data_IF_664219389149
#
_entry.id   IF_664219389149
#
_cell.length_a   1.000
_cell.length_b   1.000
_cell.length_c   1.000
_cell.angle_alpha   90.00
_cell.angle_beta   90.00
_cell.angle_gamma   90.00
#
_symmetry.space_group_name_H-M   'P 1'
#
loop_
_entity.id
_entity.type
_entity.pdbx_description
1 polymer ?
#
# COMPACT_ATOMS: atom_id res chain seq x y z
N UNK A 1 98.03 3.70 -0.78
CA UNK A 1 98.83 5.05 -1.37
C UNK A 1 98.71 5.37 -2.77
N UNK A 2 98.93 6.59 -2.69
CA UNK A 2 99.06 7.51 -4.21
C UNK A 2 98.20 7.01 -5.31
N UNK A 3 97.48 8.64 -5.40
CA UNK A 3 97.26 9.62 -6.40
C UNK A 3 98.35 9.44 -7.31
N UNK A 4 98.47 10.05 -8.62
CA UNK A 4 98.04 10.79 -9.09
C UNK A 4 97.74 11.31 -10.49
N UNK A 5 96.65 12.23 -11.16
CA UNK A 5 96.55 13.03 -12.19
C UNK A 5 97.44 12.84 -13.28
N UNK A 6 97.36 12.77 -14.29
CA UNK A 6 96.99 14.00 -15.21
C UNK A 6 97.35 14.01 -16.80
N UNK A 7 96.23 14.51 -17.53
CA UNK A 7 96.17 15.34 -18.69
C UNK A 7 96.56 14.74 -20.18
N UNK A 8 95.04 14.66 -20.99
CA UNK A 8 94.95 15.22 -22.40
C UNK A 8 95.81 14.90 -23.14
N UNK A 9 94.46 14.48 -24.37
CA UNK A 9 94.53 15.55 -26.02
C UNK A 9 93.12 14.91 -26.69
N UNK A 10 92.54 15.91 -27.44
CA UNK A 10 91.55 14.94 -28.30
C UNK A 10 91.55 14.73 -29.61
N UNK A 11 90.75 14.10 -29.80
CA UNK A 11 90.85 13.66 -31.06
C UNK A 11 88.87 14.11 -31.68
N UNK A 12 88.67 15.15 -32.46
CA UNK A 12 87.43 15.32 -33.50
C UNK A 12 87.40 14.97 -34.67
N UNK A 13 86.15 13.82 -34.84
CA UNK A 13 85.49 13.41 -36.11
C UNK A 13 84.14 13.28 -35.68
N UNK A 14 83.37 14.15 -36.26
CA UNK A 14 82.97 13.94 -37.80
C UNK A 14 81.29 13.21 -37.24
N UNK A 15 80.28 14.01 -37.14
CA UNK A 15 79.29 13.18 -37.94
C UNK A 15 78.24 12.45 -36.88
N UNK A 16 77.00 12.94 -36.49
CA UNK A 16 76.28 12.22 -35.67
C UNK A 16 75.38 12.64 -34.68
N UNK A 17 74.06 13.12 -34.55
CA UNK A 17 73.29 13.94 -33.60
C UNK A 17 72.62 12.53 -32.99
N UNK A 18 72.77 12.44 -31.67
CA UNK A 18 72.04 11.71 -31.24
C UNK A 18 71.40 12.82 -30.38
N UNK A 19 69.56 12.20 -30.67
CA UNK A 19 68.30 12.73 -30.57
C UNK A 19 68.76 12.81 -28.52
N UNK A 20 68.95 13.65 -28.30
CA UNK A 20 68.37 13.91 -26.72
C UNK A 20 67.29 13.89 -26.04
N UNK A 21 66.27 12.70 -25.42
CA UNK A 21 65.20 12.72 -25.07
C UNK A 21 65.52 13.06 -23.81
N UNK A 22 65.03 14.36 -23.48
CA UNK A 22 65.15 15.50 -22.89
C UNK A 22 64.86 14.64 -21.53
N UNK A 23 65.42 14.98 -20.49
CA UNK A 23 64.73 14.30 -19.01
C UNK A 23 63.44 15.71 -18.37
N UNK A 24 62.06 15.09 -19.03
CA UNK A 24 60.91 15.74 -17.94
C UNK A 24 61.07 16.25 -16.73
N UNK A 25 61.59 17.24 -16.46
CA UNK A 25 61.56 17.62 -14.38
C UNK A 25 59.77 16.40 -14.28
N UNK A 26 60.53 15.87 -12.36
CA UNK A 26 59.67 15.33 -11.73
C UNK A 26 58.51 15.85 -10.82
N UNK A 27 57.38 15.83 -11.57
CA UNK A 27 55.57 16.38 -11.79
C UNK A 27 55.43 15.54 -10.38
N UNK A 28 55.91 15.91 -9.02
CA UNK A 28 55.19 15.22 -7.97
C UNK A 28 53.85 16.11 -8.08
N UNK A 29 52.81 15.31 -8.40
CA UNK A 29 51.09 15.80 -8.56
C UNK A 29 50.63 14.47 -8.01
N UNK A 30 50.21 15.12 -6.68
CA UNK A 30 49.33 14.06 -5.82
C UNK A 30 48.77 13.19 -6.47
N UNK A 31 48.08 11.79 -5.90
CA UNK A 31 47.01 10.92 -6.36
C UNK A 31 45.83 11.77 -5.61
N UNK A 32 45.01 12.34 -6.48
CA UNK A 32 43.53 13.08 -6.06
C UNK A 32 42.97 11.45 -6.16
N UNK A 33 42.46 11.11 -4.58
CA UNK A 33 41.89 9.56 -4.61
C UNK A 33 39.96 10.55 -5.06
N UNK A 34 39.79 9.69 -6.17
CA UNK A 34 38.29 9.68 -6.90
C UNK A 34 37.74 8.81 -5.63
N UNK A 35 37.37 9.00 -4.26
CA UNK A 35 36.25 8.23 -3.48
C UNK A 35 35.87 9.16 -2.94
N UNK A 36 35.35 10.40 -2.86
CA UNK A 36 34.33 10.88 -2.07
C UNK A 36 33.35 11.74 -3.30
N UNK A 37 32.29 10.48 -4.09
CA UNK A 37 30.97 10.76 -4.61
C UNK A 37 29.82 10.28 -4.75
N UNK A 38 29.96 9.63 -4.01
CA UNK A 38 28.72 8.27 -3.85
C UNK A 38 27.90 7.94 -3.14
N UNK A 39 27.50 9.18 -1.67
CA UNK A 39 26.98 9.32 -0.61
C UNK A 39 25.86 10.42 -0.60
N UNK A 40 25.13 10.88 -1.68
CA UNK A 40 23.78 11.39 -1.80
C UNK A 40 22.97 10.54 -2.17
N UNK A 41 22.62 10.03 -1.64
CA UNK A 41 21.48 8.96 -1.87
C UNK A 41 20.39 9.32 -1.17
N UNK A 42 19.69 10.08 -2.32
CA UNK A 42 18.57 10.75 -1.74
C UNK A 42 17.17 9.90 -1.28
N UNK A 43 17.56 9.65 0.06
CA UNK A 43 16.14 9.22 1.11
C UNK A 43 15.42 10.01 1.01
N UNK A 44 14.33 10.07 -0.13
CA UNK A 44 13.09 10.38 -1.05
C UNK A 44 11.37 9.32 0.22
N UNK A 45 11.68 9.77 1.53
CA UNK A 45 10.64 9.26 2.17
C UNK A 45 9.20 9.39 1.54
N UNK A 46 8.36 9.29 0.70
CA UNK A 46 7.35 9.36 0.62
C UNK A 46 6.41 9.57 2.02
N UNK A 47 5.99 11.32 2.00
CA UNK A 47 4.97 11.41 3.44
C UNK A 47 3.92 11.15 2.66
N UNK A 48 2.68 10.91 4.13
CA UNK A 48 1.36 11.35 3.52
C UNK A 48 0.61 12.18 4.02
N UNK A 49 0.00 13.45 3.39
CA UNK A 49 -0.76 14.43 4.13
C UNK A 49 -1.51 13.88 5.90
N UNK A 50 -1.12 13.99 6.29
CA UNK A 50 -2.07 14.13 8.04
C UNK A 50 -2.73 15.50 7.70
N UNK A 51 -4.17 15.84 7.17
CA UNK A 51 -5.00 16.44 6.98
C UNK A 51 -5.92 15.85 7.67
N UNK A 52 -6.73 16.81 8.50
CA UNK A 52 -7.77 16.50 8.87
C UNK A 52 -8.60 16.43 7.87
N UNK A 53 -9.17 15.05 7.36
CA UNK A 53 -10.69 15.58 6.59
C UNK A 53 -11.68 16.19 7.60
N UNK A 54 -12.93 15.24 7.23
CA UNK A 54 -13.88 16.10 8.33
C UNK A 54 -15.14 14.39 8.67
N UNK A 55 -14.72 13.26 8.66
CA UNK A 55 -15.40 12.19 8.76
C UNK A 55 -15.23 11.56 10.54
N UNK A 56 -14.39 12.06 11.21
CA UNK A 56 -14.04 11.97 13.02
C UNK A 56 -15.59 12.90 13.22
N UNK A 57 -16.19 12.16 14.50
CA UNK A 57 -17.22 13.07 14.99
C UNK A 57 -16.63 14.29 15.91
N UNK A 58 -15.17 13.75 16.96
CA UNK A 58 -14.82 15.13 17.09
C UNK A 58 -13.63 15.11 16.87
N UNK A 59 -12.12 16.38 16.99
CA UNK A 59 -10.61 16.54 16.62
C UNK A 59 -10.17 16.86 18.01
N UNK A 60 -11.28 16.76 19.19
CA UNK A 60 -10.88 17.42 20.22
C UNK A 60 -10.23 16.46 21.20
N UNK A 61 -8.55 16.79 21.71
CA UNK A 61 -8.05 15.96 22.42
C UNK A 61 -7.18 14.53 21.86
N UNK A 62 -7.37 15.08 20.60
CA UNK A 62 -6.16 14.32 19.67
C UNK A 62 -4.67 14.88 20.08
N UNK A 63 -3.50 13.67 20.42
CA UNK A 63 -2.44 14.21 20.58
C UNK A 63 -1.22 13.32 19.47
N UNK A 64 -0.37 13.87 19.37
CA UNK A 64 0.35 13.54 18.68
C UNK A 64 1.24 12.17 19.07
N UNK A 65 1.34 10.64 18.59
CA UNK A 65 1.91 9.46 18.98
C UNK A 65 2.64 9.39 17.23
N UNK A 66 3.67 9.31 17.04
CA UNK A 66 4.34 9.14 15.93
C UNK A 66 4.85 7.63 15.88
N UNK A 67 4.91 6.71 15.22
CA UNK A 67 6.05 5.46 14.85
C UNK A 67 6.72 6.09 14.31
N UNK A 68 7.73 5.02 14.00
CA UNK A 68 8.71 5.30 13.59
C UNK A 68 9.18 5.64 11.81
N UNK A 69 8.09 5.25 11.10
CA UNK A 69 7.54 5.39 9.94
C UNK A 69 6.04 5.96 9.57
N UNK A 70 5.02 5.70 10.79
CA UNK A 70 4.07 5.99 10.81
C UNK A 70 3.97 7.24 11.44
N UNK A 71 2.50 8.72 11.10
CA UNK A 71 2.74 9.32 11.65
C UNK A 71 1.19 9.33 12.11
N UNK A 72 0.86 9.64 13.37
CA UNK A 72 -0.35 9.78 13.62
C UNK A 72 -0.82 11.01 14.80
N UNK A 73 -2.24 10.93 15.12
CA UNK A 73 -2.65 11.82 16.01
C UNK A 73 -3.93 10.78 16.76
N UNK A 74 -3.99 10.89 18.06
CA UNK A 74 -4.45 9.57 18.77
C UNK A 74 -5.75 10.25 19.82
N UNK A 75 -6.77 10.05 19.84
CA UNK A 75 -7.62 10.00 21.54
C UNK A 75 -7.87 8.83 21.70
N UNK A 76 -7.86 7.94 23.35
CA UNK A 76 -8.50 7.05 23.20
C UNK A 76 -8.69 7.11 24.59
N UNK A 77 -10.29 6.96 25.06
CA UNK A 77 -10.80 6.94 26.48
C UNK A 77 -10.85 5.13 26.99
N UNK A 78 -9.31 4.85 27.68
CA UNK A 78 -8.96 3.62 27.77
C UNK A 78 -10.11 2.98 28.59
N UNK A 79 -10.69 3.66 29.61
CA UNK A 79 -11.37 2.55 30.38
C UNK A 79 -12.94 2.52 29.70
N UNK A 80 -13.40 3.30 28.60
CA UNK A 80 -14.55 3.02 28.20
C UNK A 80 -14.08 2.13 26.62
N UNK A 81 -12.85 1.80 26.26
CA UNK A 81 -12.76 1.13 25.13
C UNK A 81 -12.25 -0.32 26.00
N UNK A 82 -11.70 -0.31 26.85
CA UNK A 82 -11.68 -1.59 27.72
C UNK A 82 -13.13 -2.20 28.11
N UNK A 83 -14.11 -1.58 28.45
CA UNK A 83 -14.91 -2.28 28.95
C UNK A 83 -15.97 -2.71 27.69
N UNK A 84 -15.89 -2.14 26.87
CA UNK A 84 -16.49 -2.56 25.63
C UNK A 84 -16.64 -4.20 25.45
N UNK A 85 -17.33 -4.92 25.09
CA UNK A 85 -17.06 -6.63 24.77
C UNK A 85 -17.40 -6.86 23.50
N UNK A 86 -18.40 -6.05 23.13
CA UNK A 86 -18.42 -6.22 21.20
C UNK A 86 -18.39 -4.67 20.21
N UNK A 87 -17.77 -5.55 19.18
CA UNK A 87 -17.60 -4.24 18.10
C UNK A 87 -18.17 -4.31 16.68
N UNK A 88 -18.88 -3.48 16.04
CA UNK A 88 -19.43 -3.50 14.90
C UNK A 88 -18.49 -2.98 14.00
N UNK A 89 -17.97 -3.04 12.92
CA UNK A 89 -17.52 -2.59 11.98
C UNK A 89 -18.04 -1.81 11.00
N UNK A 90 -18.26 -0.58 10.55
CA UNK A 90 -18.54 -0.49 9.11
C UNK A 90 -17.73 -0.31 8.29
N UNK A 91 -18.36 -0.87 7.45
CA UNK A 91 -17.39 -0.71 6.05
C UNK A 91 -16.59 0.54 5.58
N UNK A 92 -15.41 0.54 5.63
CA UNK A 92 -14.37 1.35 4.67
C UNK A 92 -14.79 2.25 3.57
N UNK A 93 -15.31 3.53 3.84
CA UNK A 93 -15.27 4.35 2.87
C UNK A 93 -13.76 5.18 2.58
N UNK A 94 -13.74 6.01 0.98
CA UNK A 94 -12.81 6.90 0.60
C UNK A 94 -13.67 8.05 0.35
N UNK A 95 -13.35 9.19 0.97
CA UNK A 95 -13.30 10.70 0.63
C UNK A 95 -13.27 10.79 -1.04
N UNK A 96 -13.99 11.76 -1.56
CA UNK A 96 -14.12 11.74 -2.96
C UNK A 96 -13.42 12.21 -3.55
N UNK A 97 -12.40 12.78 -3.08
CA UNK A 97 -10.91 13.18 -3.29
C UNK A 97 -9.56 12.20 -3.64
N UNK A 98 -10.17 11.48 -2.27
CA UNK A 98 -9.25 10.40 -2.01
C UNK A 98 -8.79 9.63 -3.04
N UNK A 99 -7.49 9.67 -3.61
CA UNK A 99 -6.85 8.47 -4.68
C UNK A 99 -7.46 8.46 -5.98
N UNK A 100 -7.53 10.01 -7.00
CA UNK A 100 -8.15 10.28 -7.83
C UNK A 100 -7.78 9.22 -9.14
N UNK A 101 -6.50 8.54 -9.00
CA UNK A 101 -5.61 7.66 -10.11
C UNK A 101 -6.05 6.20 -9.80
N UNK A 102 -6.97 5.73 -8.84
CA UNK A 102 -6.92 4.80 -8.37
C UNK A 102 -8.73 4.35 -9.03
N UNK A 103 -8.83 2.88 -9.91
CA UNK A 103 -10.25 2.32 -10.07
C UNK A 103 -11.13 2.08 -9.03
N UNK A 104 -12.28 1.83 -9.06
CA UNK A 104 -13.34 1.48 -8.00
C UNK A 104 -12.58 0.25 -7.45
N UNK A 105 -12.76 -0.64 -8.44
CA UNK A 105 -12.27 -1.91 -7.95
C UNK A 105 -10.68 -1.96 -6.95
N UNK A 106 -9.58 -1.43 -7.25
CA UNK A 106 -8.55 -1.00 -6.75
C UNK A 106 -9.01 -0.53 -5.09
N UNK A 107 -9.59 0.75 -5.04
CA UNK A 107 -10.27 1.54 -3.59
C UNK A 107 -10.89 0.48 -3.41
N UNK A 108 -11.94 -0.33 -4.04
CA UNK A 108 -12.84 -1.70 -2.93
C UNK A 108 -11.63 -2.57 -2.70
N UNK A 109 -10.74 -3.03 -3.43
CA UNK A 109 -9.89 -4.03 -2.62
C UNK A 109 -8.61 -3.30 -1.51
N UNK A 110 -8.69 -1.92 -1.36
CA UNK A 110 -7.48 -1.18 -0.41
C UNK A 110 -9.00 -1.26 0.99
N UNK A 111 -10.32 -0.84 0.70
CA UNK A 111 -11.37 -1.00 1.61
C UNK A 111 -11.08 -2.11 2.49
N UNK A 112 -11.58 -3.36 1.61
CA UNK A 112 -11.84 -4.45 1.93
C UNK A 112 -10.17 -4.57 2.99
N UNK A 113 -9.19 -4.74 2.52
CA UNK A 113 -7.50 -4.95 3.36
C UNK A 113 -8.09 -4.29 4.80
N UNK A 114 -8.37 -2.83 5.00
CA UNK A 114 -8.93 -2.17 6.42
C UNK A 114 -9.83 -2.95 6.80
N UNK A 115 -10.75 -3.60 6.44
CA UNK A 115 -11.89 -4.16 6.71
C UNK A 115 -11.33 -5.36 7.49
N UNK A 116 -10.85 -6.67 6.50
CA UNK A 116 -10.21 -7.36 7.26
C UNK A 116 -8.90 -7.24 8.15
N UNK A 117 -8.09 -6.39 8.27
CA UNK A 117 -7.00 -6.45 9.14
C UNK A 117 -7.61 -6.16 10.61
N UNK A 118 -8.86 -4.92 10.14
CA UNK A 118 -9.31 -4.25 11.63
C UNK A 118 -10.20 -5.73 11.99
N UNK A 119 -11.02 -6.41 11.05
CA UNK A 119 -11.22 -7.59 11.82
C UNK A 119 -10.54 -8.55 12.37
N UNK A 120 -9.49 -9.17 12.43
CA UNK A 120 -8.57 -9.68 12.63
C UNK A 120 -8.08 -9.32 13.55
N UNK A 121 -7.30 -7.90 13.82
CA UNK A 121 -7.08 -7.78 14.73
C UNK A 121 -8.01 -6.98 16.36
N UNK A 122 -9.27 -6.68 15.62
CA UNK A 122 -10.48 -6.56 16.62
C UNK A 122 -10.71 -7.72 17.50
N UNK A 123 -10.60 -8.68 16.88
CA UNK A 123 -11.04 -10.42 17.05
C UNK A 123 -10.29 -11.18 17.97
N UNK A 124 -9.02 -10.60 18.23
CA UNK A 124 -8.11 -10.69 19.12
C UNK A 124 -8.86 -10.69 20.76
N UNK A 125 -9.82 -9.58 21.13
CA UNK A 125 -10.52 -9.19 21.90
C UNK A 125 -11.88 -8.85 22.42
N UNK A 126 -12.38 -8.51 21.08
CA UNK A 126 -14.09 -7.90 20.62
C UNK A 126 -14.44 -9.44 20.18
N UNK A 127 -15.80 -9.55 20.49
CA UNK A 127 -16.75 -10.06 19.52
C UNK A 127 -17.25 -9.30 18.58
N UNK A 128 -16.98 -9.55 17.51
CA UNK A 128 -17.43 -9.07 16.08
C UNK A 128 -18.51 -9.47 15.75
N UNK A 129 -19.68 -8.24 15.59
CA UNK A 129 -21.07 -8.63 15.35
C UNK A 129 -21.33 -8.27 14.11
N UNK A 130 -22.71 -8.63 13.82
CA UNK A 130 -22.91 -8.01 12.56
C UNK A 130 -23.69 -6.93 12.25
N UNK A 131 -24.46 -6.25 11.28
CA UNK A 131 -24.76 -5.47 11.00
C UNK A 131 -26.36 -5.13 11.75
N UNK A 132 -27.04 -6.19 11.86
CA UNK A 132 -27.76 -6.67 12.52
C UNK A 132 -28.43 -6.95 14.30
N UNK A 133 -27.14 -6.67 14.69
CA UNK A 133 -27.22 -6.55 16.18
C UNK A 133 -25.91 -5.56 17.25
N UNK A 134 -26.80 -4.87 18.22
CA UNK A 134 -25.96 -4.03 18.62
C UNK A 134 -24.77 -4.58 19.20
N UNK A 135 -23.70 -3.31 19.34
CA UNK A 135 -22.71 -3.22 19.82
C UNK A 135 -22.00 -2.82 20.60
N UNK A 136 -21.40 -2.50 21.30
CA UNK A 136 -21.04 -1.70 22.48
C UNK A 136 -20.05 -0.47 21.97
N UNK A 137 -19.37 -0.92 20.97
CA UNK A 137 -19.11 0.25 19.85
C UNK A 137 -18.76 -0.17 18.25
N UNK A 138 -19.18 1.04 17.94
CA UNK A 138 -18.73 1.05 16.30
C UNK A 138 -17.55 1.70 15.86
N UNK A 139 -16.97 0.82 15.26
CA UNK A 139 -15.69 1.47 14.13
C UNK A 139 -16.25 2.03 12.76
N UNK A 140 -15.44 2.90 12.49
CA UNK A 140 -15.53 3.47 11.39
C UNK A 140 -14.56 3.92 10.75
N UNK A 141 -13.92 3.96 9.81
CA UNK A 141 -12.60 4.03 9.02
C UNK A 141 -12.78 5.29 7.39
N UNK A 142 -12.04 5.94 6.88
CA UNK A 142 -12.56 6.87 6.10
C UNK A 142 -11.05 6.84 5.51
N UNK A 143 -10.46 6.68 4.43
CA UNK A 143 -9.79 6.81 4.03
C UNK A 143 -9.71 8.51 3.04
N UNK A 144 -8.77 8.93 3.22
CA UNK A 144 -8.58 10.15 2.79
C UNK A 144 -7.60 10.80 1.94
N UNK A 145 -6.45 9.96 2.13
CA UNK A 145 -6.15 10.41 1.05
C UNK A 145 -5.40 8.96 0.65
N UNK A 146 -4.99 8.56 -0.70
CA UNK A 146 -4.05 7.26 -1.50
C UNK A 146 -3.51 7.89 -2.56
N UNK A 147 -2.38 8.16 -2.47
CA UNK A 147 -1.17 8.65 -3.88
C UNK A 147 -0.70 6.67 -4.37
N UNK A 148 -1.30 6.85 -5.52
CA UNK A 148 -0.55 5.64 -6.14
C UNK A 148 0.44 5.27 -6.36
N UNK A 149 1.39 4.16 -6.09
CA UNK A 149 2.83 3.51 -6.82
C UNK A 149 2.82 4.24 -8.47
N UNK A 150 3.79 4.63 -8.90
CA UNK A 150 4.10 4.75 -10.14
C UNK A 150 5.07 3.61 -10.52
N UNK A 151 4.34 2.45 -11.40
CA UNK A 151 4.21 1.65 -12.13
C UNK A 151 5.89 1.69 -13.07
N UNK A 152 5.84 2.81 -13.39
CA UNK A 152 7.09 2.60 -14.46
C UNK A 152 8.21 3.07 -13.83
N UNK A 153 8.33 3.81 -12.68
CA UNK A 153 9.17 3.79 -11.95
C UNK A 153 9.28 2.51 -10.91
N UNK A 154 8.75 1.87 -10.52
CA UNK A 154 8.35 0.64 -9.71
C UNK A 154 9.16 -0.48 -10.74
N UNK A 155 8.70 -0.44 -11.66
CA UNK A 155 9.06 -1.56 -12.93
C UNK A 155 10.87 -1.15 -12.88
N UNK A 156 10.98 0.18 -13.21
CA UNK A 156 12.45 0.19 -13.31
C UNK A 156 12.71 -0.14 -12.11
N UNK A 157 12.39 0.38 -11.03
CA UNK A 157 13.00 0.05 -9.54
C UNK A 157 13.44 -1.31 -9.55
N UNK A 158 12.40 -2.32 -9.99
CA UNK A 158 12.65 -3.86 -9.59
C UNK A 158 13.77 -4.40 -10.53
N UNK A 159 13.90 -4.26 -11.66
CA UNK A 159 15.28 -4.38 -12.73
C UNK A 159 16.32 -3.63 -11.94
N UNK A 160 16.69 -2.57 -11.42
CA UNK A 160 17.54 -1.98 -10.69
C UNK A 160 17.85 -2.73 -9.70
N UNK A 161 17.39 -3.43 -8.22
CA UNK A 161 17.36 -3.82 -7.03
C UNK A 161 17.23 -5.22 -7.44
N UNK A 162 17.20 -5.99 -8.68
CA UNK A 162 17.78 -6.99 -9.26
C UNK A 162 19.26 -7.31 -9.67
N UNK A 163 20.09 -5.94 -10.03
CA UNK A 163 21.26 -5.83 -10.32
C UNK A 163 22.36 -6.85 -8.95
N UNK A 164 21.78 -5.88 -7.97
CA UNK A 164 22.67 -6.57 -6.83
C UNK A 164 22.58 -8.22 -6.24
N UNK A 165 21.16 -8.60 -6.31
CA UNK A 165 21.14 -9.80 -6.25
C UNK A 165 21.45 -10.98 -7.59
N UNK A 166 21.76 -10.70 -8.90
CA UNK A 166 22.41 -11.01 -9.63
C UNK A 166 24.30 -11.11 -9.40
N UNK A 167 24.41 -9.97 -8.83
CA UNK A 167 25.78 -9.95 -8.76
C UNK A 167 25.98 -10.58 -7.28
N UNK A 168 25.43 -11.57 -6.84
CA UNK A 168 26.07 -12.08 -5.37
C UNK A 168 25.65 -11.33 -4.29
N UNK A 169 25.29 -10.38 -4.38
CA UNK A 169 24.92 -9.17 -2.65
C UNK A 169 24.18 -9.91 -2.22
N UNK A 170 24.36 -10.48 -1.13
CA UNK A 170 23.13 -11.12 -0.63
C UNK A 170 22.55 -9.73 0.80
N UNK A 171 21.29 -9.58 0.56
CA UNK A 171 20.65 -8.58 1.62
C UNK A 171 19.71 -8.05 1.24
N UNK A 172 18.81 -6.67 2.20
CA UNK A 172 17.77 -6.51 1.30
C UNK A 172 17.61 -5.19 0.39
N UNK A 173 17.39 -5.47 -1.11
CA UNK A 173 18.21 -4.56 -1.89
C UNK A 173 16.93 -3.43 -1.74
N UNK A 174 17.24 -2.28 -1.17
CA UNK A 174 16.79 -1.24 -1.35
C UNK A 174 15.95 -0.71 -3.13
N UNK A 175 14.45 -0.61 -2.82
CA UNK A 175 13.82 -0.29 -4.01
C UNK A 175 14.50 1.47 -4.06
N UNK A 176 14.26 2.18 -5.61
CA UNK A 176 14.33 3.23 -6.11
C UNK A 176 13.17 3.81 -5.34
N UNK A 177 13.19 5.10 -4.48
CA UNK A 177 12.20 5.60 -3.81
C UNK A 177 11.84 6.66 -4.28
N UNK A 178 11.33 6.64 -6.17
CA UNK A 178 10.83 7.10 -6.77
C UNK A 178 9.32 6.54 -7.42
N UNK A 179 8.01 7.36 -7.38
CA UNK A 179 6.79 6.73 -7.17
C UNK A 179 6.12 5.93 -5.74
N UNK A 180 6.66 6.37 -4.93
CA UNK A 180 6.12 5.14 -3.57
C UNK A 180 4.75 5.83 -2.86
N UNK A 181 3.95 4.79 -2.98
CA UNK A 181 2.57 5.00 -2.46
C UNK A 181 2.82 5.98 -1.07
N UNK A 182 1.33 6.33 -0.79
CA UNK A 182 0.90 6.92 0.48
C UNK A 182 -0.38 6.77 0.90
N UNK A 183 -0.51 6.54 1.89
CA UNK A 183 -2.14 6.50 2.63
C UNK A 183 -2.22 6.89 3.56
N UNK A 184 -3.43 7.99 3.72
CA UNK A 184 -4.34 8.52 4.74
C UNK A 184 -5.71 8.49 5.19
N UNK A 185 -5.89 7.73 6.79
CA UNK A 185 -6.85 7.57 6.84
C UNK A 185 -7.51 8.68 8.20
N UNK A 186 -8.54 8.27 8.65
CA UNK A 186 -9.21 8.30 9.91
C UNK A 186 -10.17 7.07 10.40
N UNK A 187 -10.09 6.91 11.36
CA UNK A 187 -10.83 6.31 12.13
C UNK A 187 -11.41 6.12 13.20
N UNK A 188 -12.83 6.48 13.48
CA UNK A 188 -12.70 6.37 15.13
C UNK A 188 -14.09 5.27 15.49
N UNK A 189 -13.81 4.92 16.81
CA UNK A 189 -14.34 3.80 17.39
C UNK A 189 -15.67 5.03 18.94
N UNK A 190 -17.15 4.81 18.11
CA UNK A 190 -18.07 5.52 19.42
C UNK A 190 -18.68 4.58 19.48
N UNK A 191 -19.52 5.18 20.68
CA UNK A 191 -20.25 3.91 21.90
C UNK A 191 -21.71 4.15 21.39
N UNK A 192 -22.69 3.08 21.66
CA UNK A 192 -24.02 3.13 21.54
C UNK A 192 -24.74 4.62 21.77
N UNK A 193 -24.73 5.70 22.45
CA UNK A 193 -24.54 6.48 22.28
C UNK A 193 -24.06 7.99 21.34
N UNK A 194 -23.40 7.26 20.53
CA UNK A 194 -22.71 8.14 19.46
C UNK A 194 -21.36 9.00 19.84
N UNK A 195 -21.11 8.53 21.07
CA UNK A 195 -19.92 9.35 21.95
C UNK A 195 -18.59 8.87 20.86
N UNK A 196 -17.61 9.40 20.69
CA UNK A 196 -16.57 9.07 20.77
C UNK A 196 -15.39 8.83 21.48
N UNK A 197 -14.95 7.81 21.96
CA UNK A 197 -14.21 6.39 22.58
C UNK A 197 -13.11 6.81 22.12
N UNK A 198 -12.59 6.64 20.91
CA UNK A 198 -11.46 6.60 20.20
C UNK A 198 -11.81 6.93 19.08
N UNK A 199 -10.10 7.77 18.55
CA UNK A 199 -10.56 8.53 17.10
C UNK A 199 -8.16 8.36 16.93
N UNK A 200 -8.11 7.83 15.66
CA UNK A 200 -7.04 7.76 14.80
C UNK A 200 -7.17 8.88 13.64
N UNK A 201 -6.12 9.45 13.35
CA UNK A 201 -5.69 10.04 11.80
C UNK A 201 -4.19 9.62 11.59
N UNK A 202 -4.29 8.52 10.41
CA UNK A 202 -2.91 7.86 10.11
C UNK A 202 -2.59 8.26 9.15
N UNK A 203 -1.13 8.43 9.24
CA UNK A 203 -1.02 8.81 7.53
C UNK A 203 0.73 7.77 7.31
N UNK A 204 0.81 7.09 6.83
CA UNK A 204 2.37 6.36 6.07
C UNK A 204 2.63 6.72 4.63
N UNK A 205 3.99 7.01 4.42
CA UNK A 205 4.21 6.65 3.21
C UNK A 205 4.62 5.49 2.97
N UNK A 206 4.86 4.67 1.70
CA UNK A 206 5.72 3.42 1.52
C UNK A 206 7.08 3.98 1.47
N UNK A 207 8.10 3.00 1.99
CA UNK A 207 9.61 3.47 1.99
C UNK A 207 10.35 2.43 1.10
N UNK A 208 11.63 2.65 0.71
CA UNK A 208 12.64 2.30 0.34
C UNK A 208 13.08 0.73 0.67
N UNK A 209 13.11 0.94 2.49
CA UNK A 209 13.91 0.03 2.44
C UNK A 209 13.15 -0.77 3.63
N UNK A 210 11.57 -1.43 3.82
CA UNK A 210 10.84 -2.23 4.23
C UNK A 210 10.19 -3.27 3.57
N UNK A 211 9.73 -3.14 2.41
CA UNK A 211 9.18 -4.21 1.54
C UNK A 211 9.76 -4.47 0.09
N UNK A 212 9.58 -5.48 -0.66
CA UNK A 212 10.28 -5.37 -2.31
C UNK A 212 9.26 -4.58 -2.66
N UNK A 213 10.36 -3.95 -3.76
CA UNK A 213 9.29 -3.34 -4.84
C UNK A 213 8.01 -4.07 -5.36
N UNK A 214 6.93 -3.46 -5.80
CA UNK A 214 5.92 -3.61 -6.32
C UNK A 214 5.39 -3.38 -7.57
N UNK A 215 5.38 -4.16 -8.59
CA UNK A 215 4.98 -3.79 -10.06
C UNK A 215 2.96 -3.40 -10.23
N UNK A 216 3.08 -2.17 -9.27
CA UNK A 216 1.46 -2.35 -9.32
C UNK A 216 1.24 -0.62 -8.48
N UNK A 217 0.33 0.03 -8.94
CA UNK A 217 -0.21 1.04 -9.03
C UNK A 217 -0.89 1.36 -7.04
N UNK A 218 -1.63 -0.06 -6.91
CA UNK A 218 -1.94 0.29 -5.31
C UNK A 218 -1.51 -0.83 -4.58
N UNK A 219 0.18 -1.53 -4.69
CA UNK A 219 0.73 -2.31 -4.10
C UNK A 219 1.21 -1.47 -2.34
N UNK A 220 1.52 -0.32 -3.13
CA UNK A 220 1.86 0.08 -1.68
C UNK A 220 1.06 0.61 -0.66
N UNK A 221 -0.27 1.36 -1.24
CA UNK A 221 -1.65 1.45 -0.47
C UNK A 221 -1.95 0.49 0.37
N UNK A 222 -2.19 -1.29 -0.35
CA UNK A 222 -2.66 -2.22 -0.02
C UNK A 222 -1.92 -2.66 1.38
N UNK A 223 -0.57 -2.68 0.99
CA UNK A 223 0.00 -2.99 2.32
C UNK A 223 -0.08 -1.94 3.68
N UNK A 224 -0.17 -0.55 3.24
CA UNK A 224 -0.41 0.43 4.38
C UNK A 224 -1.76 0.04 4.37
N UNK A 225 -3.11 -0.17 4.20
CA UNK A 225 -4.11 -0.46 4.41
C UNK A 225 -3.98 -1.60 5.30
N UNK A 226 -3.39 -2.24 5.70
CA UNK A 226 -3.07 -3.77 6.69
C UNK A 226 -2.77 -3.18 7.64
N UNK A 227 -1.68 -2.12 7.76
CA UNK A 227 -0.83 -1.68 8.83
C UNK A 227 -1.73 -0.64 9.70
N UNK A 228 -2.57 0.32 8.72
CA UNK A 228 -3.61 0.92 9.36
C UNK A 228 -4.78 0.19 10.49
N UNK A 229 -5.08 -1.30 9.78
CA UNK A 229 -6.07 -1.71 10.68
C UNK A 229 -5.42 -2.63 11.49
N UNK A 230 -4.38 -3.11 11.38
CA UNK A 230 -3.82 -3.09 12.92
C UNK A 230 -3.46 -2.58 13.50
N UNK A 231 -2.71 -1.04 13.35
CA UNK A 231 -2.72 -0.10 14.20
C UNK A 231 -3.83 0.52 15.25
N UNK A 232 -4.76 0.63 14.81
CA UNK A 232 -6.39 0.97 14.75
C UNK A 232 -6.78 -0.01 15.52
N UNK A 233 -6.73 -1.00 15.83
CA UNK A 233 -7.45 -2.45 16.44
C UNK A 233 -6.48 -2.89 17.56
N UNK A 234 -4.90 -2.07 17.60
CA UNK A 234 -4.04 -2.30 18.57
C UNK A 234 -4.54 -1.28 19.78
N UNK A 235 -4.82 0.05 18.49
CA UNK A 235 -5.53 1.09 19.88
C UNK A 235 -7.03 0.87 20.46
N UNK A 236 -7.76 0.22 19.89
CA UNK A 236 -9.12 -0.19 20.51
C UNK A 236 -9.01 -1.42 21.30
N UNK A 237 -8.09 -2.33 21.35
CA UNK A 237 -7.73 -3.95 22.17
C UNK A 237 -7.04 -3.34 23.50
N UNK A 238 -6.12 -2.25 23.18
CA UNK A 238 -5.03 -2.15 24.59
C UNK A 238 -5.50 -1.21 25.10
N UNK A 239 -6.10 -0.09 24.93
CA UNK A 239 -6.68 1.54 25.28
C UNK A 239 -5.38 2.65 25.33
N UNK A 240 -4.52 1.62 24.01
CA UNK A 240 -3.17 2.79 24.64
C UNK A 240 -2.35 3.07 22.97
N UNK A 241 -1.79 3.74 23.15
CA UNK A 241 -1.14 4.01 21.75
C UNK A 241 -0.57 2.75 21.09
N UNK A 242 0.05 2.16 20.14
CA UNK A 242 0.26 1.01 19.08
C UNK A 242 1.60 1.09 18.87
N UNK A 243 1.86 2.81 19.42
CA UNK A 243 3.43 3.31 18.48
C UNK A 243 4.40 3.64 19.96
N UNK A 244 5.59 3.00 20.10
CA UNK A 244 6.51 3.39 20.56
C UNK A 244 6.89 1.94 21.69
N UNK A 245 5.89 1.08 21.93
CA UNK A 245 5.99 0.18 22.70
C UNK A 245 6.97 -1.49 22.00
N UNK A 246 7.16 -2.49 22.26
CA UNK A 246 7.51 -3.58 21.97
C UNK A 246 6.06 -4.34 21.38
N UNK A 247 5.69 -4.66 20.46
CA UNK A 247 4.38 -4.92 20.06
C UNK A 247 3.91 -6.26 20.60
N UNK A 248 2.40 -6.89 20.84
CA UNK A 248 2.37 -8.06 20.89
C UNK A 248 2.73 -8.82 20.02
N UNK A 249 2.89 -10.61 20.40
CA UNK A 249 2.56 -11.50 19.57
C UNK A 249 1.76 -11.60 19.13
N UNK A 250 1.20 -11.57 17.76
CA UNK A 250 -0.25 -11.69 17.48
C UNK A 250 -0.42 -13.52 17.75
N UNK A 251 -2.15 -13.64 17.71
CA UNK A 251 -2.21 -14.92 18.06
C UNK A 251 -2.36 -15.88 16.48
N UNK A 252 -2.57 -17.40 17.09
CA UNK A 252 -2.75 -18.56 16.14
C UNK A 252 -4.17 -18.10 14.97
N UNK A 253 -4.98 -17.28 15.72
CA UNK A 253 -6.20 -17.27 14.98
C UNK A 253 -5.85 -15.57 13.99
N UNK A 254 -5.10 -14.92 14.29
CA UNK A 254 -4.75 -13.21 13.31
C UNK A 254 -3.57 -13.88 12.68
N UNK A 255 -2.61 -14.91 13.03
CA UNK A 255 -1.87 -15.30 11.76
C UNK A 255 -2.59 -16.15 10.62
N UNK A 256 -3.33 -17.56 11.53
CA UNK A 256 -4.52 -18.03 10.16
C UNK A 256 -4.61 -17.32 9.53
N UNK A 257 -5.43 -16.39 9.46
CA UNK A 257 -6.30 -15.05 8.96
C UNK A 257 -5.90 -14.28 8.28
N UNK A 258 -4.65 -14.06 8.05
CA UNK A 258 -3.72 -13.68 7.41
C UNK A 258 -2.71 -14.13 6.44
N UNK A 259 -3.05 -15.58 6.16
CA UNK A 259 -2.58 -16.74 5.68
C UNK A 259 -3.87 -17.36 4.76
N UNK A 260 -4.82 -16.27 4.63
CA UNK A 260 -6.29 -16.70 4.30
C UNK A 260 -6.75 -17.81 4.93
N UNK A 261 -7.33 -18.01 6.10
CA UNK A 261 -7.76 -18.82 6.39
C UNK A 261 -9.19 -18.33 7.06
N UNK A 262 -10.33 -18.54 7.46
CA UNK A 262 -11.54 -18.49 7.65
C UNK A 262 -11.66 -17.11 8.91
N UNK A 263 -12.39 -16.12 8.70
CA UNK A 263 -12.42 -15.12 10.08
C UNK A 263 -12.90 -15.83 10.76
N UNK A 264 -12.28 -15.31 12.20
CA UNK A 264 -13.12 -15.85 13.44
C UNK A 264 -14.54 -15.88 13.50
N UNK A 265 -14.84 -14.44 13.43
CA UNK A 265 -16.53 -14.25 13.49
C UNK A 265 -17.42 -14.23 11.66
N UNK A 266 -18.44 -14.45 11.68
CA UNK A 266 -18.98 -14.62 10.38
C UNK A 266 -19.53 -13.70 9.83
N UNK A 267 -19.57 -12.32 10.97
CA UNK A 267 -19.35 -10.68 10.23
C UNK A 267 -18.61 -10.58 9.82
N UNK A 268 -17.30 -10.76 9.61
CA UNK A 268 -16.13 -10.50 9.21
C UNK A 268 -15.88 -11.12 7.54
N UNK A 269 -16.65 -12.67 6.96
CA UNK A 269 -16.57 -12.56 5.91
C UNK A 269 -17.29 -11.54 4.76
N UNK A 270 -18.09 -10.99 5.24
CA UNK A 270 -18.61 -9.66 4.65
C UNK A 270 -17.24 -8.67 4.03
N UNK A 271 -15.95 -8.97 4.43
CA UNK A 271 -14.72 -8.41 3.57
C UNK A 271 -13.71 -9.09 3.05
N UNK A 272 -14.49 -10.45 2.55
CA UNK A 272 -13.68 -11.15 1.82
C UNK A 272 -12.84 -12.04 3.00
N UNK A 273 -11.72 -13.03 1.88
CA UNK A 273 -10.61 -13.67 2.81
C UNK A 273 -9.40 -13.07 2.07
N UNK A 274 -8.43 -12.93 2.91
CA UNK A 274 -7.01 -12.90 2.93
C UNK A 274 -6.72 -13.82 1.35
N UNK A 275 -6.08 -13.47 0.68
CA UNK A 275 -5.13 -14.13 -0.48
C UNK A 275 -4.23 -15.34 0.35
N UNK A 276 -4.01 -14.93 1.50
CA UNK A 276 -3.08 -16.09 1.99
C UNK A 276 -2.25 -16.28 1.48
N UNK A 277 -1.38 -17.30 1.68
CA UNK A 277 -0.05 -17.56 0.90
C UNK A 277 0.39 -17.09 -0.49
N UNK A 278 -0.62 -17.49 -1.54
CA UNK A 278 -0.38 -17.22 -3.06
C UNK A 278 -0.33 -15.59 -2.82
N UNK A 279 -1.37 -14.89 -1.83
CA UNK A 279 -0.75 -13.03 -2.41
C UNK A 279 0.35 -12.99 -1.65
N UNK A 280 0.74 -13.84 -0.34
CA UNK A 280 2.89 -13.54 -0.06
C UNK A 280 3.64 -14.20 -1.54
N UNK A 281 3.29 -14.63 -2.06
CA UNK A 281 4.40 -15.64 -3.17
C UNK A 281 4.18 -14.09 -4.25
N UNK A 282 3.22 -13.83 -4.70
CA UNK A 282 2.58 -12.88 -5.74
C UNK A 282 3.08 -11.87 -5.62
N UNK A 283 2.62 -11.24 -4.27
CA UNK A 283 3.55 -10.11 -3.55
C UNK A 283 4.82 -10.24 -3.17
N UNK A 284 5.74 -10.70 -3.31
CA UNK A 284 7.72 -11.26 -3.20
C UNK A 284 7.55 -11.18 -4.69
N UNK A 285 6.92 -11.89 -5.48
CA UNK A 285 6.86 -11.87 -6.96
C UNK A 285 6.78 -10.54 -7.78
N UNK A 286 6.42 -9.07 -6.42
CA UNK A 286 5.85 -7.71 -7.35
C UNK A 286 4.56 -7.84 -8.12
N UNK A 287 3.79 -8.92 -8.35
CA UNK A 287 2.60 -9.14 -8.93
C UNK A 287 1.06 -8.10 -8.26
N UNK A 288 0.16 -7.32 -9.25
CA UNK A 288 -0.25 -6.53 -8.65
C UNK A 288 -1.60 -7.45 -7.70
N UNK A 289 -2.21 -6.75 -6.43
CA UNK A 289 -2.80 -7.75 -5.53
C UNK A 289 -4.14 -7.92 -5.73
N UNK A 290 -4.64 -7.24 -6.96
CA UNK A 290 -5.84 -7.47 -7.73
C UNK A 290 -5.72 -8.85 -8.69
N UNK A 291 -4.61 -9.71 -8.71
CA UNK A 291 -4.29 -10.81 -9.40
C UNK A 291 -4.38 -11.88 -8.11
N UNK A 292 -4.16 -11.56 -6.76
CA UNK A 292 -4.49 -12.48 -6.28
C UNK A 292 -5.46 -12.43 -5.17
N UNK A 293 -5.67 -11.20 -4.59
CA UNK A 293 -7.07 -10.89 -4.15
C UNK A 293 -8.08 -10.69 -4.38
N UNK A 294 -9.46 -11.50 -4.88
CA UNK A 294 -10.67 -11.54 -5.62
C UNK A 294 -11.32 -10.88 -4.84
N UNK A 295 -11.20 -9.69 -3.30
CA UNK A 295 -11.84 -8.90 -2.77
C UNK A 295 -12.86 -9.91 -2.00
N UNK A 296 -14.16 -9.49 -1.95
CA UNK A 296 -15.34 -9.81 -1.68
C UNK A 296 -15.77 -10.75 -2.53
N UNK A 297 -15.46 -12.35 -3.05
CA UNK A 297 -15.71 -13.57 -3.39
C UNK A 297 -16.36 -12.98 -4.96
N UNK A 298 -15.68 -12.61 -5.70
CA UNK A 298 -16.36 -11.52 -7.03
C UNK A 298 -17.38 -10.92 -6.68
N UNK A 299 -17.11 -9.77 -7.15
CA UNK A 299 -18.19 -8.65 -7.55
C UNK A 299 -19.46 -9.80 -8.35
N UNK A 300 -20.24 -10.23 -7.98
CA UNK A 300 -21.35 -11.13 -8.31
C UNK A 300 -21.35 -10.15 -9.92
N UNK A 301 -20.79 -10.42 -10.79
CA UNK A 301 -20.93 -9.91 -12.33
C UNK A 301 -22.21 -9.83 -12.28
N UNK A 302 -22.73 -7.73 -12.23
CA UNK A 302 -23.83 -6.98 -11.63
C UNK A 302 -24.76 -8.10 -12.62
N UNK A 303 -25.78 -8.28 -11.63
CA UNK A 303 -27.30 -9.45 -12.24
C UNK A 303 -27.93 -8.68 -13.21
N UNK A 304 -27.79 -7.41 -13.36
CA UNK A 304 -27.88 -6.20 -14.48
C UNK A 304 -27.72 -6.93 -16.25
N UNK A 305 -26.59 -7.44 -16.34
CA UNK A 305 -25.80 -8.24 -17.19
C UNK A 305 -26.57 -8.96 -18.00
N UNK A 306 -26.87 -10.20 -16.82
CA UNK A 306 -27.53 -11.33 -17.34
C UNK A 306 -29.19 -10.92 -17.08
N UNK A 307 -29.90 -9.92 -16.89
CA UNK A 307 -31.61 -9.18 -17.19
C UNK A 307 -31.18 -8.38 -18.74
N UNK A 308 -30.09 -8.07 -19.08
CA UNK A 308 -30.04 -7.72 -20.67
C UNK A 308 -29.66 -8.87 -21.46
N UNK A 309 -29.10 -9.42 -21.43
CA UNK A 309 -29.30 -10.76 -22.47
C UNK A 309 -30.40 -11.91 -22.24
N UNK A 310 -30.92 -12.17 -21.15
CA UNK A 310 -32.34 -12.30 -20.76
C UNK A 310 -33.61 -11.68 -21.65
N UNK A 311 -33.58 -10.37 -21.49
CA UNK A 311 -34.32 -9.67 -22.24
C UNK A 311 -34.29 -9.70 -23.67
N UNK A 312 -33.01 -9.50 -24.50
CA UNK A 312 -32.56 -9.73 -25.87
C UNK A 312 -33.29 -11.28 -26.43
N UNK A 313 -33.20 -12.57 -25.20
CA UNK A 313 -33.36 -13.83 -26.07
C UNK A 313 -35.12 -14.28 -26.27
N UNK A 314 -36.12 -13.06 -25.62
CA UNK A 314 -37.39 -12.80 -25.91
C UNK A 314 -37.95 -12.26 -26.77
N UNK A 315 -37.67 -12.37 -28.39
CA UNK A 315 -38.56 -11.42 -29.34
C UNK A 315 -39.54 -12.00 -29.69
N UNK A 316 -40.48 -11.34 -29.35
CA UNK A 316 -41.85 -12.28 -30.32
C UNK A 316 -41.72 -12.99 -31.39
N UNK A 317 -42.20 -14.52 -31.69
CA UNK A 317 -41.88 -15.19 -32.79
C UNK A 317 -43.62 -15.24 -33.35
N UNK A 318 -43.28 -14.35 -34.48
CA UNK A 318 -44.21 -13.74 -35.58
C UNK A 318 -45.29 -15.48 -35.86
N UNK A 319 -46.16 -15.66 -35.09
CA UNK A 319 -46.73 -16.76 -35.46
C UNK A 319 -47.51 -16.42 -36.39
N UNK A 320 -47.71 -16.81 -37.88
CA UNK A 320 -48.80 -15.88 -38.98
C UNK A 320 -49.99 -16.58 -38.58
N UNK A 321 -50.95 -16.09 -38.78
CA UNK A 321 -52.40 -16.66 -38.91
C UNK A 321 -53.16 -15.79 -39.85
N UNK A 322 -53.26 -16.14 -41.11
CA UNK A 322 -54.95 -15.37 -42.13
C UNK A 322 -55.91 -15.92 -41.75
N UNK A 323 -56.72 -14.87 -42.00
CA UNK A 323 -58.20 -15.49 -42.07
C UNK A 323 -59.26 -13.88 -42.31
N UNK A 324 -59.51 -13.48 -43.20
CA UNK A 324 -60.88 -12.93 -44.05
C UNK A 324 -61.42 -11.87 -43.28
N UNK A 325 -62.26 -10.88 -44.05
CA UNK A 325 -62.96 -9.51 -44.19
C UNK A 325 -64.26 -9.52 -43.90
N UNK A 326 -64.72 -9.16 -43.03
CA UNK A 326 -66.33 -8.92 -42.48
C UNK A 326 -66.59 -7.38 -42.61
N UNK A 327 -67.09 -6.25 -43.52
CA UNK A 327 -68.35 -5.99 -43.96
C UNK A 327 -68.80 -4.63 -42.85
N UNK A 328 -68.89 -3.56 -43.25
CA UNK A 328 -69.83 -2.88 -43.26
C UNK A 328 -70.76 -2.67 -41.95
N UNK A 329 -70.60 -1.73 -41.23
CA UNK A 329 -71.94 -1.12 -40.67
C UNK A 329 -71.73 0.36 -40.97
N UNK A 330 -72.91 0.75 -41.51
CA UNK A 330 -73.50 2.49 -41.94
C UNK A 330 -74.34 2.79 -40.95
N UNK A 331 -74.90 4.14 -40.65
CA UNK A 331 -75.38 4.92 -39.62
C UNK A 331 -76.58 4.63 -39.27
N UNK A 332 -76.80 4.92 -37.52
CA UNK A 332 -77.73 6.21 -37.53
C UNK A 332 -78.98 5.86 -36.95
N UNK A 333 -79.59 6.75 -35.80
CA UNK A 333 -80.56 6.36 -34.99
C UNK A 333 -80.82 6.74 -33.68
N UNK A 334 -81.00 7.74 -32.70
CA UNK A 334 -81.77 8.89 -32.79
C UNK A 334 -81.63 10.01 -32.08
#
# INVERSE_FOLDING_TARGET
MSRPERATRPFFSAGGQPVWLGRRPRQSSARVPVCLGAFVLLSACAVAPMERGQSLSSYDGLTTADGVLTKSLLRVDKDKVLAAKTVRIVPVTFEAVAGPTLSPQQRALVSNTINRAMCAGLSERFEVVGADRPADLTVRATVLHSAATDEVAAGASKVASAIPTILGVSGMVPRIPVGLGSLSIEGEAVDIAGRQQAAMIWGRGATSFTNPAKISKIGDAYDLASNFGEDFSALLVTGESPFGKAGALPSAGKIGAALGGKPKYAACAEFGVSPGLSGVVAGAAGLPPEWSDTGRLAEAAPAEARRREGLFRSGPQRRGAGRRPRRLQAPGGR
#
